data_IF_254792234809
#
_entry.id   IF_254792234809
#
_cell.length_a   1.000
_cell.length_b   1.000
_cell.length_c   1.000
_cell.angle_alpha   90.00
_cell.angle_beta   90.00
_cell.angle_gamma   90.00
#
_symmetry.space_group_name_H-M   'P 1'
#
loop_
_entity.id
_entity.type
_entity.pdbx_description
1 polymer ?
#
# COMPACT_ATOMS: atom_id res chain seq x y z
N UNK A 1 -11.44 -5.56 12.52
CA UNK A 1 -10.40 -4.19 13.04
C UNK A 1 -9.16 -5.09 12.56
N UNK A 2 -8.21 -4.44 11.17
CA UNK A 2 -7.07 -5.62 10.64
C UNK A 2 -5.98 -5.39 11.61
N UNK A 3 -4.83 -6.26 11.77
CA UNK A 3 -3.46 -5.68 12.49
C UNK A 3 -2.90 -4.53 11.78
N UNK A 4 -2.07 -3.61 12.38
CA UNK A 4 -1.46 -2.85 12.08
C UNK A 4 -0.13 -3.01 11.84
N UNK A 5 0.04 -2.88 10.45
CA UNK A 5 0.77 -3.28 9.48
C UNK A 5 1.06 -2.48 8.31
N UNK A 6 2.40 -2.35 7.54
CA UNK A 6 2.18 -1.86 6.34
C UNK A 6 1.94 -3.06 5.80
N UNK A 7 0.82 -2.83 4.42
CA UNK A 7 0.29 -3.42 3.85
C UNK A 7 1.05 -3.04 2.19
N UNK A 8 1.50 -4.32 1.69
CA UNK A 8 1.98 -3.80 0.70
C UNK A 8 0.93 -4.36 -0.86
N UNK A 9 0.23 -3.60 -1.42
CA UNK A 9 -1.12 -3.70 -1.95
C UNK A 9 -0.43 -3.61 -3.88
N UNK A 10 -1.16 -4.73 -4.03
CA UNK A 10 -0.52 -4.53 -6.21
C UNK A 10 -2.10 -3.97 -6.63
N UNK A 11 -1.63 -2.79 -7.29
CA UNK A 11 -2.60 -2.47 -8.33
C UNK A 11 -3.13 -2.83 -9.29
N UNK A 12 -4.43 -2.61 -9.74
CA UNK A 12 -4.66 -3.07 -11.08
C UNK A 12 -4.47 -2.19 -12.14
N UNK A 13 -3.91 -2.41 -13.40
CA UNK A 13 -3.77 -1.45 -14.52
C UNK A 13 -4.49 -2.02 -15.78
N UNK A 14 -5.01 -0.86 -16.30
CA UNK A 14 -5.76 -0.89 -17.45
C UNK A 14 -7.23 -1.87 -16.72
N UNK A 15 -7.74 -2.55 -18.10
CA UNK A 15 -9.09 -2.96 -18.38
C UNK A 15 -9.34 -4.17 -17.49
N UNK A 16 -8.57 -5.13 -16.69
CA UNK A 16 -8.22 -6.55 -15.65
C UNK A 16 -9.64 -5.69 -15.15
N UNK A 17 -10.41 -6.87 -15.07
CA UNK A 17 -11.28 -7.04 -13.74
C UNK A 17 -10.75 -7.22 -12.22
N UNK A 18 -11.47 -6.46 -11.12
CA UNK A 18 -10.66 -6.64 -10.01
C UNK A 18 -10.84 -7.72 -9.25
N UNK A 19 -12.16 -8.99 -9.89
CA UNK A 19 -12.36 -10.01 -9.46
C UNK A 19 -11.28 -10.93 -9.46
N UNK A 20 -10.25 -10.88 -11.02
CA UNK A 20 -9.33 -12.09 -11.05
C UNK A 20 -8.03 -11.22 -11.03
N UNK A 21 -7.87 -10.39 -10.17
CA UNK A 21 -6.64 -10.07 -9.94
C UNK A 21 -6.51 -9.65 -8.59
N UNK A 22 -7.75 -9.63 -7.37
CA UNK A 22 -7.53 -9.41 -6.49
C UNK A 22 -8.77 -10.08 -5.15
N UNK A 23 -8.71 -11.07 -4.98
CA UNK A 23 -8.99 -11.75 -4.14
C UNK A 23 -10.40 -11.04 -3.23
N UNK A 24 -11.43 -11.35 -2.58
CA UNK A 24 -12.21 -10.84 -2.10
C UNK A 24 -11.57 -10.40 -0.37
N UNK A 25 -10.65 -10.94 -0.21
CA UNK A 25 -10.15 -10.74 1.27
C UNK A 25 -9.39 -9.63 0.81
N UNK A 26 -8.83 -9.21 0.01
CA UNK A 26 -7.81 -8.12 -0.36
C UNK A 26 -8.83 -6.54 -0.36
N UNK A 27 -10.02 -6.37 -0.92
CA UNK A 27 -11.42 -5.47 -0.75
C UNK A 27 -11.18 -5.50 0.88
N UNK A 28 -11.51 -6.62 1.73
CA UNK A 28 -11.76 -6.17 3.00
C UNK A 28 -10.85 -5.57 3.93
N UNK A 29 -9.90 -5.83 3.40
CA UNK A 29 -8.71 -5.16 4.08
C UNK A 29 -8.41 -3.95 3.93
N UNK A 30 -8.51 -3.53 2.60
CA UNK A 30 -7.81 -1.71 2.34
C UNK A 30 -8.88 -1.34 2.41
N UNK A 31 -10.29 -1.71 3.01
CA UNK A 31 -11.33 -0.77 2.99
C UNK A 31 -11.05 -0.31 4.99
N UNK A 32 -10.45 -1.09 5.38
CA UNK A 32 -10.53 -0.53 6.52
C UNK A 32 -8.97 0.21 6.44
N UNK A 33 -8.66 0.28 6.08
CA UNK A 33 -7.01 1.05 5.50
C UNK A 33 -7.56 2.64 5.20
N UNK A 34 -7.25 3.52 6.70
CA UNK A 34 -6.95 4.96 6.44
C UNK A 34 -5.77 6.06 6.06
N UNK A 35 -5.12 5.05 5.90
CA UNK A 35 -3.50 6.06 5.16
C UNK A 35 -2.88 5.06 4.47
N UNK A 36 -2.58 6.04 2.96
CA UNK A 36 -1.41 4.98 2.07
C UNK A 36 -0.65 5.90 1.21
N UNK A 37 0.58 4.75 1.48
CA UNK A 37 1.41 5.94 0.57
C UNK A 37 1.17 5.46 -0.85
N UNK A 38 1.26 6.13 -1.96
CA UNK A 38 1.08 6.36 -3.01
C UNK A 38 2.35 7.17 -4.17
N UNK A 39 2.14 6.66 -5.17
CA UNK A 39 3.19 7.44 -6.28
C UNK A 39 2.41 9.03 -6.66
N UNK A 40 1.58 8.52 -6.81
CA UNK A 40 0.51 9.56 -7.12
C UNK A 40 -1.07 9.64 -6.59
N UNK A 41 -1.33 10.82 -6.27
CA UNK A 41 -2.69 10.65 -5.48
C UNK A 41 -3.83 10.52 -6.56
N UNK A 42 -3.65 10.81 -7.51
CA UNK A 42 -5.23 11.06 -8.51
C UNK A 42 -5.02 9.47 -8.55
N UNK A 43 -4.31 8.67 -9.43
CA UNK A 43 -4.38 7.21 -9.54
C UNK A 43 -4.39 6.29 -8.95
N UNK A 44 -4.29 6.93 -7.24
CA UNK A 44 -4.02 6.21 -5.87
C UNK A 44 -6.20 6.50 -5.82
N UNK A 45 -6.78 7.09 -5.93
CA UNK A 45 -8.09 8.07 -5.74
C UNK A 45 -8.81 6.80 -6.24
N UNK A 46 -8.34 6.99 -7.62
CA UNK A 46 -9.07 6.04 -9.20
C UNK A 46 -8.67 4.67 -8.15
N UNK A 47 -8.01 4.03 -8.46
CA UNK A 47 -7.92 2.43 -7.68
C UNK A 47 -8.74 2.59 -6.36
N UNK A 48 -8.56 3.47 -5.42
CA UNK A 48 -9.72 2.69 -4.45
C UNK A 48 -11.36 2.83 -4.54
N UNK A 49 -11.46 4.17 -5.87
CA UNK A 49 -13.45 3.65 -5.79
C UNK A 49 -13.25 2.89 -6.67
N UNK A 50 -12.39 1.96 -7.25
CA UNK A 50 -12.94 1.05 -8.13
C UNK A 50 -12.40 0.12 -7.62
N UNK A 51 -11.95 -0.35 -6.25
CA UNK A 51 -11.95 -1.57 -5.25
C UNK A 51 -13.60 -1.56 -4.59
N UNK A 52 -14.07 -0.27 -4.22
CA UNK A 52 -15.04 0.26 -3.39
C UNK A 52 -15.77 1.25 -3.94
N UNK A 53 -16.65 1.55 -4.63
CA UNK A 53 -17.54 3.35 -5.00
C UNK A 53 -17.71 3.89 -3.32
N UNK A 54 -17.98 2.88 -2.47
CA UNK A 54 -18.36 3.62 -1.27
C UNK A 54 -17.52 4.10 -0.30
N UNK A 55 -15.92 3.82 -0.43
CA UNK A 55 -14.76 4.15 -0.05
C UNK A 55 -15.10 5.98 0.50
N UNK A 56 -14.97 6.24 1.35
CA UNK A 56 -14.62 8.01 1.44
C UNK A 56 -13.42 8.35 1.61
N UNK A 57 -12.96 8.75 0.21
CA UNK A 57 -11.89 9.38 -0.19
C UNK A 57 -11.18 10.51 0.71
N UNK A 58 -11.90 11.65 0.91
CA UNK A 58 -11.76 12.64 2.18
C UNK A 58 -11.49 11.97 3.08
N UNK A 59 -11.80 11.08 3.85
CA UNK A 59 -11.48 10.37 5.08
C UNK A 59 -9.86 9.69 5.27
N UNK A 60 -9.32 9.52 4.08
CA UNK A 60 -8.13 8.99 3.46
C UNK A 60 -7.02 10.07 3.64
N UNK A 61 -5.56 9.46 4.29
CA UNK A 61 -4.45 10.63 3.89
C UNK A 61 -3.50 9.73 3.31
N UNK A 62 -3.26 10.58 2.22
CA UNK A 62 -2.49 10.01 1.09
C UNK A 62 -0.83 10.52 1.34
N UNK A 63 -0.04 9.64 1.30
CA UNK A 63 1.72 9.94 1.73
C UNK A 63 2.72 9.48 0.18
N UNK A 64 2.20 10.70 -0.54
CA UNK A 64 3.05 10.68 -1.61
C UNK A 64 5.24 10.16 -1.84
N UNK A 65 5.43 9.41 -2.68
CA UNK A 65 6.54 9.19 -2.72
C UNK A 65 6.95 9.86 -3.43
N UNK A 66 8.48 10.18 -3.70
CA UNK A 66 9.09 11.22 -4.75
C UNK A 66 10.51 11.08 -4.41
N UNK A 67 11.13 11.71 -6.16
CA UNK A 67 12.65 11.71 -6.20
C UNK A 67 13.02 12.45 -4.93
N UNK A 68 12.55 13.41 -4.34
CA UNK A 68 13.53 14.02 -3.43
C UNK A 68 12.60 13.79 -1.80
N UNK A 69 12.38 12.76 -1.73
CA UNK A 69 11.66 12.53 -0.45
C UNK A 69 12.53 11.76 0.23
N UNK A 70 13.48 11.54 1.65
CA UNK A 70 14.35 11.27 2.18
C UNK A 70 13.94 10.05 2.93
N UNK A 71 14.83 9.37 3.82
CA UNK A 71 14.41 8.54 4.89
C UNK A 71 13.97 8.72 6.04
N UNK A 72 14.14 10.05 6.58
CA UNK A 72 13.36 10.47 7.26
C UNK A 72 11.86 10.59 7.16
N UNK A 73 11.57 11.50 5.64
CA UNK A 73 10.25 11.52 5.50
C UNK A 73 9.30 10.25 5.37
N UNK A 74 10.16 9.01 4.64
CA UNK A 74 9.41 7.90 4.48
C UNK A 74 9.08 7.22 5.68
N UNK A 75 9.80 7.34 6.79
CA UNK A 75 10.09 6.84 8.20
C UNK A 75 8.74 7.25 8.97
N UNK A 76 8.60 8.81 8.49
CA UNK A 76 7.21 9.44 9.08
C UNK A 76 5.75 9.14 8.33
N UNK A 77 5.89 8.25 6.90
CA UNK A 77 5.15 7.45 6.90
C UNK A 77 4.34 6.56 7.30
N UNK A 78 5.62 5.70 8.53
CA UNK A 78 4.58 4.66 9.26
C UNK A 78 4.60 4.91 10.41
N UNK A 79 4.68 6.49 10.52
CA UNK A 79 4.04 6.69 11.52
C UNK A 79 2.40 6.13 12.54
N UNK A 80 1.50 5.96 11.66
CA UNK A 80 0.16 5.29 11.87
C UNK A 80 0.09 4.36 12.48
N UNK A 81 1.40 3.45 11.85
CA UNK A 81 1.68 1.90 12.70
C UNK A 81 2.23 2.10 13.73
N UNK A 82 2.72 2.56 14.46
CA UNK A 82 3.36 2.79 15.33
C UNK A 82 2.12 3.69 16.88
N UNK A 83 0.64 4.10 16.01
CA UNK A 83 -0.11 4.56 16.44
C UNK A 83 -1.25 3.42 16.68
N UNK A 84 -1.11 2.72 16.23
CA UNK A 84 -1.79 1.46 16.26
C UNK A 84 -3.00 1.32 14.89
N UNK A 85 -2.38 1.75 13.88
CA UNK A 85 -3.31 1.51 12.45
C UNK A 85 -2.33 1.17 11.45
N UNK A 86 -3.53 0.73 10.34
CA UNK A 86 -2.49 0.25 9.27
C UNK A 86 -2.54 0.95 8.46
N UNK A 87 -0.89 0.78 7.79
CA UNK A 87 -1.00 1.81 6.46
C UNK A 87 -0.70 1.04 5.03
N UNK A 88 -1.50 1.29 3.83
CA UNK A 88 -1.62 0.55 2.50
C UNK A 88 -0.13 1.46 1.63
N UNK A 89 0.87 0.58 0.54
CA UNK A 89 1.43 1.19 0.24
C UNK A 89 1.25 0.47 -1.09
N UNK A 90 0.60 1.41 -2.29
CA UNK A 90 0.00 1.12 -3.45
C UNK A 90 1.30 1.66 -4.58
N UNK A 91 1.34 1.15 -5.91
CA UNK A 91 1.95 1.44 -6.50
C UNK A 91 1.58 1.35 -7.97
N UNK A 92 1.73 2.59 -8.71
CA UNK A 92 1.63 2.13 -10.50
C UNK A 92 1.28 0.79 -11.11
N UNK A 93 2.88 0.05 -10.86
CA UNK A 93 3.36 -0.81 -11.50
C UNK A 93 2.56 -2.42 -11.34
N UNK A 94 1.65 -2.17 -9.92
CA UNK A 94 1.24 -3.49 -9.64
C UNK A 94 1.70 -3.98 -9.06
N UNK A 95 3.09 -4.13 -8.58
CA UNK A 95 4.09 -4.46 -7.97
C UNK A 95 4.82 -3.83 -6.80
N UNK A 96 4.35 -2.89 -5.53
CA UNK A 96 4.69 -1.91 -4.71
C UNK A 96 6.21 -2.82 -4.22
N UNK A 97 7.01 -1.85 -4.24
CA UNK A 97 8.42 -2.10 -3.32
C UNK A 97 9.39 -3.18 -4.70
N UNK A 98 9.16 -2.81 -5.34
CA UNK A 98 10.21 -3.55 -6.51
C UNK A 98 11.41 -2.37 -7.01
N UNK A 99 10.53 -1.12 -6.96
CA UNK A 99 11.43 -0.30 -7.30
C UNK A 99 11.67 1.04 -6.32
N UNK A 100 12.93 1.35 -6.01
CA UNK A 100 12.25 3.16 -5.21
C UNK A 100 11.31 3.84 -5.91
N UNK A 101 11.14 4.56 -4.81
CA UNK A 101 11.07 4.97 -3.60
C UNK A 101 10.31 2.92 -2.27
N UNK A 102 9.89 2.24 -3.29
CA UNK A 102 8.75 1.49 -2.31
C UNK A 102 10.17 0.81 -1.37
N UNK A 103 11.13 0.52 -2.31
CA UNK A 103 11.40 -0.61 -1.89
C UNK A 103 12.61 0.07 -0.40
N UNK A 104 12.88 1.16 -0.52
CA UNK A 104 13.14 2.10 0.55
C UNK A 104 12.50 1.95 1.92
N UNK A 105 11.52 2.24 1.50
CA UNK A 105 10.17 2.24 2.84
C UNK A 105 9.78 1.10 3.05
N UNK A 106 10.16 -0.44 2.80
CA UNK A 106 9.72 -1.64 3.16
C UNK A 106 11.27 -1.69 3.84
N UNK A 107 12.53 -1.75 3.69
CA UNK A 107 13.38 -2.00 4.12
C UNK A 107 13.38 -0.87 5.81
N UNK A 108 12.78 0.11 5.51
CA UNK A 108 13.15 1.15 7.22
C UNK A 108 12.08 0.59 7.67
N UNK A 109 10.73 -0.14 7.38
CA UNK A 109 10.08 -0.73 8.05
C UNK A 109 10.35 -2.53 9.22
N UNK A 110 11.31 -3.19 8.31
CA UNK A 110 12.26 -4.06 8.60
C UNK A 110 12.93 -3.90 9.56
N UNK A 111 13.50 -2.88 9.17
CA UNK A 111 14.91 -1.92 10.45
C UNK A 111 14.19 -1.80 12.14
N UNK A 112 12.72 -1.33 11.49
CA UNK A 112 11.67 -0.74 12.67
C UNK A 112 11.37 -2.08 13.36
N UNK A 113 11.61 -3.16 12.59
CA UNK A 113 10.45 -4.49 13.38
C UNK A 113 9.15 -3.86 12.73
N UNK A 114 8.46 -3.46 12.10
CA UNK A 114 7.19 -3.27 11.64
C UNK A 114 7.01 -4.15 11.02
N UNK A 115 6.06 -4.72 11.05
CA UNK A 115 4.91 -6.05 9.92
C UNK A 115 5.08 -5.62 8.62
N UNK A 116 5.28 -5.78 8.16
CA UNK A 116 5.15 -6.05 6.33
C UNK A 116 4.15 -7.18 5.97
N UNK A 117 3.15 -6.54 5.36
CA UNK A 117 2.29 -7.68 4.73
C UNK A 117 1.78 -7.53 3.31
N UNK A 118 2.30 -9.03 2.29
CA UNK A 118 1.85 -8.33 1.06
C UNK A 118 0.64 -9.27 0.83
N UNK A 119 0.06 -8.20 0.04
CA UNK A 119 -1.69 -9.16 -0.51
C UNK A 119 -1.31 -9.60 -1.66
N UNK A 120 -1.94 -10.67 -1.50
CA UNK A 120 -2.45 -11.25 -3.11
C UNK A 120 -2.37 -10.97 -3.97
N UNK A 121 -2.14 -11.04 -5.13
CA UNK A 121 -1.93 -10.64 -6.61
C UNK A 121 -1.49 -10.66 -7.97
N UNK A 122 -1.67 -10.28 -8.32
CA UNK A 122 -0.13 -10.34 -10.10
C UNK A 122 0.98 -11.00 -9.98
N UNK A 123 1.12 -10.23 -8.80
CA UNK A 123 3.06 -10.27 -8.22
C UNK A 123 3.69 -10.75 -7.30
N UNK A 124 2.63 -11.89 -6.38
CA UNK A 124 2.21 -12.09 -5.42
C UNK A 124 3.29 -12.33 -4.59
N UNK A 125 4.25 -13.66 -5.37
CA UNK A 125 5.03 -14.29 -5.00
C UNK A 125 6.61 -13.32 -4.74
N UNK A 126 7.11 -12.18 -5.62
CA UNK A 126 7.35 -11.40 -5.39
C UNK A 126 7.32 -10.16 -4.15
N UNK A 127 6.49 -9.96 -3.76
CA UNK A 127 5.95 -9.09 -2.48
C UNK A 127 6.39 -9.92 -1.32
N UNK A 128 6.07 -11.11 -1.47
CA UNK A 128 6.15 -12.25 -0.07
C UNK A 128 8.10 -12.13 -0.12
N UNK A 129 8.82 -12.30 -0.89
CA UNK A 129 9.97 -12.55 -1.12
C UNK A 129 10.48 -11.10 -0.61
N UNK A 130 10.20 -9.90 -0.73
CA UNK A 130 10.70 -8.47 -0.73
C UNK A 130 9.81 -8.57 1.17
N UNK A 131 8.90 -9.26 1.71
CA UNK A 131 8.78 -9.15 3.38
C UNK A 131 9.21 -9.56 4.12
N UNK A 132 9.82 -10.71 3.51
CA UNK A 132 10.45 -11.99 4.18
C UNK A 132 11.78 -11.64 5.09
#
# INVERSE_FOLDING_TARGET
MITPALYLIPTTLGDTPSAQVFPPVNHDIIIEIKHFIVEEVRTARRFLKFIDKSIDINSITFYPMGKHSDSDTYAQYLQPIRQGQAVGMLSEAGCPAVADPGSTIVAIAQKESIKVVPLVGPSSILLALMAS
#
